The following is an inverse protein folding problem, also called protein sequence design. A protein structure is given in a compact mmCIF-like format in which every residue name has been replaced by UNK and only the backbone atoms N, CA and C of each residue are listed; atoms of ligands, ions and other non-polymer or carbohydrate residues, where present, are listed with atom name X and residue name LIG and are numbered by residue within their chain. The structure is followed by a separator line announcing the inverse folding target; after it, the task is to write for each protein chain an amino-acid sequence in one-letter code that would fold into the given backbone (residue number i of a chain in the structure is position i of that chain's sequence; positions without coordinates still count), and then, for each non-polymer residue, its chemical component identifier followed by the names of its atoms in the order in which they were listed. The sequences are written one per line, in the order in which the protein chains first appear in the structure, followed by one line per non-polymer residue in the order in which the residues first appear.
data_IF_017297105054
#
_entry.id   IF_017297105054
#
_cell.length_a   1.000
_cell.length_b   1.000
_cell.length_c   1.000
_cell.angle_alpha   90.00
_cell.angle_beta   90.00
_cell.angle_gamma   90.00
#
_symmetry.space_group_name_H-M   'P 1'
#
loop_
_entity.id
_entity.type
_entity.pdbx_description
1 polymer ?
#
# COMPACT_ATOMS: atom_id res chain seq x y z
N UNK A 1 10.02 -3.98 2.44
CA UNK A 1 10.04 -2.15 1.89
C UNK A 1 8.85 -2.04 2.68
N UNK A 2 8.39 -0.67 2.41
CA UNK A 2 7.23 -0.08 2.78
C UNK A 2 6.36 0.28 1.62
N UNK A 3 4.85 0.36 2.05
CA UNK A 3 3.72 0.56 0.70
C UNK A 3 2.79 1.38 1.27
N UNK A 4 2.12 2.20 0.80
CA UNK A 4 0.52 2.64 1.12
C UNK A 4 0.04 2.86 -0.26
N UNK A 5 -1.24 3.10 0.11
CA UNK A 5 -2.14 4.02 -0.87
C UNK A 5 -2.12 5.08 -1.09
N UNK A 6 -2.33 6.40 -1.84
CA UNK A 6 -2.76 7.46 -1.85
C UNK A 6 -4.68 7.44 -2.02
N UNK A 7 -5.09 7.56 -1.38
CA UNK A 7 -6.83 7.30 -1.33
C UNK A 7 -7.33 8.45 -2.30
N UNK A 8 -6.94 9.54 -2.25
CA UNK A 8 -6.98 10.66 -3.36
C UNK A 8 -6.67 10.60 -4.75
N UNK A 9 -5.94 9.34 -5.17
CA UNK A 9 -5.82 9.06 -6.23
C UNK A 9 -6.51 7.41 -6.75
N UNK A 10 -6.81 6.64 -5.72
CA UNK A 10 -7.43 5.78 -6.17
C UNK A 10 -8.36 5.81 -6.43
N UNK A 11 -8.64 4.95 -7.47
CA UNK A 11 -9.91 4.83 -8.31
C UNK A 11 -11.23 3.30 -7.89
N UNK A 12 -10.40 2.85 -7.12
CA UNK A 12 -11.19 1.99 -6.86
C UNK A 12 -11.48 0.48 -7.56
N UNK A 13 -10.19 0.36 -8.68
CA UNK A 13 -10.08 -0.38 -9.24
C UNK A 13 -10.04 -1.66 -8.91
N UNK A 14 -9.34 -2.00 -8.13
CA UNK A 14 -9.30 -3.41 -6.80
C UNK A 14 -8.27 -4.73 -7.54
N UNK A 15 -7.61 -4.35 -8.26
CA UNK A 15 -6.43 -5.68 -9.19
C UNK A 15 -5.74 -5.21 -7.81
N UNK A 16 -5.10 -4.44 -7.58
CA UNK A 16 -3.90 -4.67 -5.87
C UNK A 16 -4.13 -5.93 -5.44
N UNK A 17 -5.51 -5.66 -4.72
CA UNK A 17 -6.34 -6.62 -3.77
C UNK A 17 -6.31 -8.24 -4.79
N UNK A 18 -6.36 -8.10 -6.43
CA UNK A 18 -6.18 -9.81 -6.70
C UNK A 18 -4.52 -9.85 -6.97
N UNK A 19 -3.88 -9.06 -6.94
CA UNK A 19 -2.43 -9.58 -7.30
C UNK A 19 -1.60 -9.80 -5.96
N UNK A 20 -2.20 -8.76 -4.87
CA UNK A 20 -1.04 -9.23 -3.37
C UNK A 20 -2.33 -8.65 -2.19
N UNK A 21 -3.21 -10.01 -2.14
CA UNK A 21 -4.23 -10.00 -1.42
C UNK A 21 -3.82 -10.00 0.32
N UNK A 22 -2.49 -10.19 0.85
CA UNK A 22 -1.53 -9.90 1.94
C UNK A 22 -1.41 -8.62 2.34
N UNK A 23 -1.24 -8.01 1.43
CA UNK A 23 -0.67 -6.42 1.57
C UNK A 23 -1.71 -5.37 1.58
N UNK A 24 -3.38 -6.14 0.79
CA UNK A 24 -3.84 -4.90 0.08
C UNK A 24 -5.22 -5.14 0.19
N UNK A 25 -6.01 -4.60 0.55
CA UNK A 25 -7.26 -5.10 0.90
C UNK A 25 -8.44 -4.03 0.47
N UNK A 26 -9.44 -4.17 -0.02
CA UNK A 26 -10.82 -3.28 -0.34
C UNK A 26 -11.86 -3.30 0.82
N UNK A 27 -11.96 -1.70 0.88
CA UNK A 27 -12.88 -1.46 1.64
C UNK A 27 -14.49 -1.18 1.01
N UNK A 28 -14.85 -0.78 1.77
CA UNK A 28 -17.11 -0.84 1.14
C UNK A 28 -16.79 0.53 0.94
N UNK A 29 -16.01 1.49 1.06
CA UNK A 29 -15.79 2.75 0.76
C UNK A 29 -15.76 2.92 -0.70
N UNK A 30 -15.17 2.21 -1.62
CA UNK A 30 -14.29 2.03 -2.85
C UNK A 30 -13.29 1.70 -3.35
N UNK A 31 -12.31 2.64 -1.89
CA UNK A 31 -11.04 2.62 -1.48
C UNK A 31 -10.20 1.37 -1.44
N UNK A 32 -8.93 1.49 -1.85
CA UNK A 32 -8.04 0.12 -1.80
C UNK A 32 -7.23 0.37 -0.37
N UNK A 33 -7.30 -0.09 0.59
CA UNK A 33 -6.12 0.19 1.76
C UNK A 33 -4.57 -1.07 2.36
N UNK A 34 -3.99 -0.38 2.87
CA UNK A 34 -2.87 -1.64 2.77
C UNK A 34 -3.13 -2.22 4.43
N UNK A 35 -2.54 -3.48 4.45
CA UNK A 35 -2.50 -4.09 6.01
C UNK A 35 -0.81 -4.62 5.76
N UNK A 36 -0.78 -5.22 7.54
CA UNK A 36 0.42 -5.91 7.70
C UNK A 36 0.24 -7.54 6.95
N UNK A 37 1.39 -8.23 6.42
CA UNK A 37 1.06 -9.46 6.13
C UNK A 37 0.81 -10.32 7.07
N UNK A 38 0.60 -10.19 8.49
CA UNK A 38 0.53 -11.07 9.41
C UNK A 38 -0.64 -10.92 9.61
N UNK A 39 -1.92 -9.38 9.35
CA UNK A 39 -2.79 -8.93 9.90
C UNK A 39 -3.80 -9.72 9.03
N UNK A 40 -5.15 -10.47 10.13
CA UNK A 40 -6.30 -11.05 8.90
C UNK A 40 -6.82 -10.18 8.57
N UNK A 41 -6.77 -8.78 8.45
CA UNK A 41 -7.53 -7.54 7.88
C UNK A 41 -6.40 -6.27 8.07
N UNK A 42 -7.35 -5.68 7.11
CA UNK A 42 -6.52 -3.67 7.32
C UNK A 42 -6.97 -3.17 8.47
N UNK A 43 -8.06 -4.11 9.09
CA UNK A 43 -8.18 -3.13 10.60
C UNK A 43 -7.53 -3.21 11.78
N UNK A 44 -6.37 -4.10 11.58
CA UNK A 44 -5.55 -4.53 12.46
C UNK A 44 -5.20 -5.94 12.91
N UNK A 45 -4.05 -6.46 13.70
CA UNK A 45 -3.67 -7.89 13.77
C UNK A 45 -5.39 -8.19 15.10
N UNK A 46 -6.06 -7.49 15.79
CA UNK A 46 -6.97 -7.79 16.33
C UNK A 46 -8.12 -8.23 15.68
N UNK A 47 -7.93 -8.05 13.98
CA UNK A 47 -9.28 -8.44 12.76
C UNK A 47 -10.56 -7.77 13.38
N UNK A 48 -11.26 -6.73 13.98
CA UNK A 48 -12.26 -6.58 14.06
C UNK A 48 -12.39 -5.96 13.25
N UNK A 49 -13.59 -5.97 12.59
CA UNK A 49 -14.54 -5.14 11.73
C UNK A 49 -15.08 -4.07 12.08
N UNK A 50 -14.88 -3.35 13.43
CA UNK A 50 -15.23 -2.16 14.03
C UNK A 50 -14.66 -1.09 13.79
N UNK A 51 -14.72 -0.36 12.84
CA UNK A 51 -13.71 0.94 12.56
C UNK A 51 -13.31 1.01 11.51
N UNK A 52 -12.46 1.74 11.24
CA UNK A 52 -11.64 2.38 9.90
C UNK A 52 -10.65 1.90 9.95
N UNK A 53 -10.26 1.71 8.54
CA UNK A 53 -8.75 1.05 8.60
C UNK A 53 -7.48 1.28 8.94
N UNK A 54 -6.77 0.49 9.74
CA UNK A 54 -5.97 1.16 10.71
C UNK A 54 -4.73 1.83 9.97
N UNK A 55 -4.10 1.60 8.83
CA UNK A 55 -3.63 2.50 7.77
C UNK A 55 -4.55 3.51 6.79
N UNK A 56 -4.01 4.60 6.79
CA UNK A 56 -4.70 5.74 5.94
C UNK A 56 -3.45 6.62 5.23
N UNK A 57 -3.47 7.34 4.68
CA UNK A 57 -2.46 8.39 3.70
C UNK A 57 -1.35 7.68 4.25
N UNK A 58 -0.88 9.00 3.20
CA UNK A 58 0.88 8.88 3.80
C UNK A 58 1.36 8.47 5.58
N UNK A 59 0.20 8.38 6.19
CA UNK A 59 0.91 8.07 8.06
C UNK A 59 0.38 6.54 7.98
N UNK A 60 -0.51 5.92 7.25
CA UNK A 60 -0.84 4.29 6.85
C UNK A 60 0.38 3.53 6.08
N UNK A 61 1.43 2.74 6.76
CA UNK A 61 2.45 2.51 5.96
C UNK A 61 2.79 1.16 6.50
N UNK A 62 2.67 -0.36 5.41
CA UNK A 62 2.65 -1.86 5.90
C UNK A 62 3.90 -1.83 5.55
N UNK A 63 4.67 -2.75 6.51
CA UNK A 63 5.72 -3.49 5.70
C UNK A 63 5.36 -4.74 4.50
N UNK A 64 5.71 -4.54 3.74
CA UNK A 64 6.33 -5.82 2.70
C UNK A 64 7.55 -6.66 2.91
N UNK A 65 7.10 -7.99 3.47
CA UNK A 65 7.80 -9.27 3.34
C UNK A 65 8.83 -9.40 2.43
N UNK A 66 10.35 -9.80 2.46
CA UNK A 66 10.58 -9.81 0.74
C UNK A 66 9.65 -11.16 -0.11
N UNK A 67 9.19 -12.25 0.53
CA UNK A 67 8.72 -12.84 -0.48
C UNK A 67 6.82 -12.45 -1.14
N UNK A 68 6.34 -10.98 -0.66
CA UNK A 68 5.53 -10.13 -1.29
C UNK A 68 6.28 -8.93 -1.71
N UNK A 69 7.31 -8.93 -2.34
CA UNK A 69 7.80 -8.00 -2.91
C UNK A 69 7.52 -7.81 -4.27
N UNK A 70 7.51 -9.49 -5.10
CA UNK A 70 7.14 -8.93 -6.75
C UNK A 70 5.68 -8.62 -7.11
N UNK A 71 5.20 -9.74 -6.12
CA UNK A 71 3.91 -9.57 -6.05
C UNK A 71 3.09 -8.01 -6.05
N UNK A 72 3.85 -7.25 -4.81
CA UNK A 72 3.69 -5.62 -4.11
C UNK A 72 3.89 -5.15 -5.46
N UNK A 73 5.11 -5.09 -6.26
CA UNK A 73 5.88 -4.20 -7.70
C UNK A 73 4.67 -4.20 -8.28
N UNK A 74 4.17 -5.77 -8.67
CA UNK A 74 3.38 -5.73 -9.77
C UNK A 74 2.04 -5.39 -10.16
N UNK A 75 1.70 -4.98 -8.55
CA UNK A 75 0.64 -4.50 -8.29
C UNK A 75 0.21 -3.05 -8.55
N UNK A 76 1.68 -2.61 -8.00
CA UNK A 76 1.94 -0.63 -8.38
C UNK A 76 2.02 -0.64 -9.61
N UNK A 77 2.49 -1.34 -10.78
CA UNK A 77 2.62 -1.12 -12.08
C UNK A 77 1.59 -1.34 -12.92
N UNK A 78 0.82 -2.66 -12.10
CA UNK A 78 -0.69 -2.75 -13.09
C UNK A 78 -1.42 -1.97 -12.58
N UNK A 79 -1.63 -0.90 -11.66
CA UNK A 79 -2.57 -0.29 -10.90
C UNK A 79 -2.77 1.31 -11.81
N UNK A 80 -3.66 1.16 -12.33
CA UNK A 80 -4.15 2.13 -13.80
C UNK A 80 -4.11 3.90 -12.90
N UNK A 81 -4.20 3.95 -11.62
CA UNK A 81 -4.37 5.04 -10.84
C UNK A 81 -3.33 5.68 -10.39
N UNK A 82 -2.39 5.00 -10.50
CA UNK A 82 -1.21 5.29 -10.29
C UNK A 82 -0.99 5.22 -8.62
N UNK A 83 -1.74 5.17 -7.64
CA UNK A 83 -1.72 5.20 -6.23
C UNK A 83 -1.09 4.49 -5.20
N UNK A 84 -0.56 3.62 -5.73
CA UNK A 84 0.34 2.79 -4.73
C UNK A 84 2.18 3.08 -4.64
N UNK A 85 2.03 3.53 -3.37
CA UNK A 85 3.42 4.25 -3.60
C UNK A 85 4.57 3.42 -2.49
N UNK A 86 5.45 2.63 -3.03
CA UNK A 86 6.28 1.61 -2.62
C UNK A 86 7.77 2.44 -2.29
N UNK A 87 8.27 2.14 -0.89
CA UNK A 87 9.65 2.57 -1.35
C UNK A 87 10.70 1.81 0.37
N UNK A 88 11.94 2.01 -0.07
CA UNK A 88 12.75 1.12 0.75
C UNK A 88 13.07 2.09 2.03
N UNK A 89 12.20 1.64 3.13
CA UNK A 89 13.05 2.25 4.41
C UNK A 89 13.89 1.98 5.05
N UNK A 90 15.31 2.51 5.18
CA UNK A 90 16.57 1.97 6.17
C UNK A 90 16.60 2.80 7.36
N UNK A 91 15.73 2.63 7.96
CA UNK A 91 15.70 3.32 9.60
C UNK A 91 15.92 4.50 9.31
N UNK A 92 16.43 5.59 8.79
CA UNK A 92 17.09 7.10 8.45
C UNK A 92 16.37 7.78 7.56
N UNK A 93 16.35 7.18 5.78
CA UNK A 93 15.76 7.77 4.88
C UNK A 93 14.96 6.80 4.22
N UNK A 94 14.62 7.31 3.28
CA UNK A 94 13.40 6.78 2.29
C UNK A 94 13.86 6.66 0.67
N UNK A 95 14.03 5.78 0.01
CA UNK A 95 14.90 5.56 -1.41
C UNK A 95 13.91 4.86 -1.88
N UNK A 96 14.00 5.11 -3.49
CA UNK A 96 13.44 4.47 -4.25
C UNK A 96 14.25 3.17 -4.63
N UNK A 97 13.90 2.16 -4.97
CA UNK A 97 14.25 0.74 -5.80
C UNK A 97 15.04 1.36 -6.96
N UNK A 98 16.25 0.36 -7.05
CA UNK A 98 16.99 0.74 -8.02
C UNK A 98 16.12 0.45 -9.41
N UNK A 99 16.16 1.38 -10.71
CA UNK A 99 14.98 1.06 -11.72
C UNK A 99 13.64 1.61 -11.62
N UNK A 100 12.87 2.00 -10.24
CA UNK A 100 11.54 2.66 -10.20
C UNK A 100 11.45 3.70 -10.89
N UNK A 101 10.67 3.64 -11.73
CA UNK A 101 9.48 4.89 -12.15
C UNK A 101 8.74 5.60 -11.53
N UNK A 102 8.92 5.18 -10.38
CA UNK A 102 7.62 5.87 -9.32
C UNK A 102 8.31 7.08 -8.83
N UNK A 103 7.24 8.50 -8.79
CA UNK A 103 7.53 9.79 -8.32
C UNK A 103 7.13 10.08 -7.44
N UNK A 104 7.65 10.91 -7.14
CA UNK A 104 7.91 11.73 -6.11
C UNK A 104 7.32 11.79 -4.57
N UNK A 105 8.11 11.56 -3.49
CA UNK A 105 7.73 11.68 -2.20
C UNK A 105 8.71 12.77 -1.74
N UNK A 106 8.06 14.22 -0.87
CA UNK A 106 7.15 13.64 -0.20
C UNK A 106 5.98 14.50 -0.35
N UNK A 107 4.32 13.70 0.04
CA UNK A 107 3.75 14.48 -0.53
C UNK A 107 2.94 15.77 0.05
N UNK A 108 2.81 16.76 -0.98
CA UNK A 108 2.62 18.20 -0.76
C UNK A 108 3.80 18.77 -1.48
N UNK A 109 4.54 19.01 -2.02
CA UNK A 109 5.62 19.37 -3.23
C UNK A 109 4.66 19.43 -4.73
N UNK A 110 3.82 19.71 -5.27
CA UNK A 110 3.66 20.32 -6.92
C UNK A 110 4.38 21.55 -6.43
#
# INVERSE_FOLDING_TARGET
MKVWIDQDLCTGDGICAEICPDIFEMHDDGLAYVKEADWPTMYGPDGSPTGEPVYKMAGGMAGVPDEHLDATIESAEECPGECITSRFFDGQSWFNPPGSVFRHWPPGKR
#
